data_IF_625722951559
#
_entry.id   IF_625722951559
#
_cell.length_a   1.000
_cell.length_b   1.000
_cell.length_c   1.000
_cell.angle_alpha   90.00
_cell.angle_beta   90.00
_cell.angle_gamma   90.00
#
_symmetry.space_group_name_H-M   'P 1'
#
loop_
_entity.id
_entity.type
_entity.pdbx_description
1 polymer ?
#
# COMPACT_ATOMS: atom_id res chain seq x y z
N UNK A 1 -9.97 0.35 -19.29
CA UNK A 1 -9.79 -0.92 -18.70
C UNK A 1 -8.19 -1.50 -18.04
N UNK A 2 -8.31 -1.80 -16.76
CA UNK A 2 -7.00 -1.90 -15.98
C UNK A 2 -6.48 -2.74 -17.18
N UNK A 3 -5.15 -2.30 -16.95
CA UNK A 3 -3.90 -2.70 -17.32
C UNK A 3 -2.90 -2.57 -16.71
N UNK A 4 -1.52 -3.23 -16.86
CA UNK A 4 -0.65 -3.31 -15.62
C UNK A 4 -0.03 -2.00 -15.18
N UNK A 5 -0.49 -1.12 -16.41
CA UNK A 5 0.66 0.42 -15.92
C UNK A 5 -1.05 1.10 -15.36
N UNK A 6 -1.98 1.04 -15.41
CA UNK A 6 -2.88 1.61 -14.43
C UNK A 6 -2.99 0.60 -13.07
N UNK A 7 -2.57 -0.05 -12.51
CA UNK A 7 -2.19 -0.98 -11.63
C UNK A 7 -1.58 -0.63 -10.91
N UNK A 8 -0.27 -0.53 -11.68
CA UNK A 8 1.09 0.41 -11.57
C UNK A 8 1.13 1.51 -10.53
N UNK A 9 0.32 3.16 -11.36
CA UNK A 9 -0.13 3.76 -11.16
C UNK A 9 -0.89 3.79 -9.61
N UNK A 10 -1.45 3.02 -9.59
CA UNK A 10 -2.84 2.82 -8.21
C UNK A 10 -2.32 2.29 -7.09
N UNK A 11 -1.19 1.52 -7.17
CA UNK A 11 -0.70 0.95 -6.13
C UNK A 11 0.36 1.86 -5.80
N UNK A 12 0.98 2.84 -6.83
CA UNK A 12 1.62 4.21 -6.11
C UNK A 12 1.08 5.22 -5.60
N UNK A 13 -0.21 5.91 -6.44
CA UNK A 13 -1.06 6.41 -5.83
C UNK A 13 -1.72 5.80 -4.06
N UNK A 14 -2.04 4.98 -3.92
CA UNK A 14 -2.49 4.49 -2.59
C UNK A 14 -1.15 5.21 -1.46
N UNK A 15 -0.12 4.18 -1.87
CA UNK A 15 1.02 4.09 -1.08
C UNK A 15 1.66 5.60 -0.87
N UNK A 16 1.88 6.68 -1.94
CA UNK A 16 2.32 7.24 -1.78
C UNK A 16 0.91 8.79 -0.65
N UNK A 17 0.06 8.12 -0.92
CA UNK A 17 -1.42 8.59 0.44
C UNK A 17 -0.66 8.34 1.72
N UNK A 18 -0.48 6.67 1.65
CA UNK A 18 -0.50 6.54 3.19
C UNK A 18 0.93 6.94 3.47
N UNK A 19 2.22 7.03 2.86
CA UNK A 19 3.34 7.99 3.48
C UNK A 19 3.12 8.97 4.22
N UNK A 20 2.47 9.84 3.33
CA UNK A 20 1.83 11.06 3.51
C UNK A 20 1.28 11.55 4.75
N UNK A 21 -0.01 10.72 4.91
CA UNK A 21 -0.51 10.37 6.10
C UNK A 21 0.62 10.37 7.29
N UNK A 22 1.52 9.07 7.25
CA UNK A 22 2.97 8.95 8.24
C UNK A 22 3.26 10.57 8.66
N UNK A 23 3.65 11.19 7.52
CA UNK A 23 4.43 12.28 7.64
C UNK A 23 3.82 13.23 8.04
N UNK A 24 2.50 13.46 8.21
CA UNK A 24 1.34 14.07 8.68
C UNK A 24 1.57 14.17 10.09
N UNK A 25 1.41 12.68 10.53
CA UNK A 25 0.93 12.17 11.93
C UNK A 25 2.47 12.64 12.66
N UNK A 26 3.85 12.38 11.95
CA UNK A 26 5.13 12.65 12.29
C UNK A 26 5.24 13.96 12.71
N UNK A 27 4.86 15.28 12.48
CA UNK A 27 4.82 16.52 12.40
C UNK A 27 3.86 16.92 13.91
N UNK A 28 2.34 16.25 13.77
CA UNK A 28 1.62 16.37 14.94
C UNK A 28 1.78 15.63 16.49
N UNK A 29 2.38 14.88 16.06
CA UNK A 29 2.51 13.52 17.32
C UNK A 29 3.46 13.57 18.36
N UNK A 30 3.20 13.18 19.42
CA UNK A 30 4.19 12.86 20.57
C UNK A 30 5.91 12.61 19.91
N UNK A 31 6.60 12.75 19.96
CA UNK A 31 8.39 12.17 19.73
C UNK A 31 8.43 10.48 20.36
N UNK A 32 7.46 10.35 21.32
CA UNK A 32 7.44 8.70 22.41
C UNK A 32 6.99 7.96 20.65
N UNK A 33 6.45 8.09 19.79
CA UNK A 33 5.50 7.69 18.88
C UNK A 33 6.19 7.71 17.57
N UNK A 34 7.02 8.40 17.22
CA UNK A 34 8.06 8.32 16.00
C UNK A 34 8.67 6.89 15.36
N UNK A 35 9.27 6.34 16.61
CA UNK A 35 9.75 4.67 16.27
C UNK A 35 8.92 3.89 15.53
N UNK A 36 7.73 3.87 16.03
CA UNK A 36 6.77 3.49 15.58
C UNK A 36 6.09 3.56 14.30
N UNK A 37 5.93 5.03 13.95
CA UNK A 37 5.41 6.16 12.81
C UNK A 37 6.79 5.38 11.53
N UNK A 38 8.17 5.37 11.93
CA UNK A 38 8.87 5.29 11.14
C UNK A 38 8.93 3.55 10.86
N UNK A 39 8.66 2.62 11.28
CA UNK A 39 8.29 1.18 11.31
C UNK A 39 7.10 0.85 10.48
N UNK A 40 6.30 2.02 10.55
CA UNK A 40 4.74 1.77 9.51
C UNK A 40 5.00 2.23 8.22
N UNK A 41 6.14 3.30 7.85
CA UNK A 41 6.52 4.14 7.01
C UNK A 41 7.07 2.98 6.19
N UNK A 42 8.28 2.02 6.97
CA UNK A 42 8.98 0.88 5.98
C UNK A 42 8.38 0.16 5.51
N UNK A 43 7.24 -0.41 6.55
CA UNK A 43 6.10 -1.21 6.29
C UNK A 43 5.70 -1.37 4.55
N UNK A 44 4.74 0.05 4.56
CA UNK A 44 4.25 0.87 3.45
C UNK A 44 5.30 0.84 2.41
N UNK A 45 6.66 1.05 2.49
CA UNK A 45 7.54 1.25 1.27
C UNK A 45 7.87 -0.35 1.27
N UNK A 46 8.09 -1.72 1.72
CA UNK A 46 7.56 -3.02 1.46
C UNK A 46 6.78 -3.29 0.93
N UNK A 47 5.87 -3.13 1.10
CA UNK A 47 4.37 -3.03 0.29
C UNK A 47 4.16 -2.84 -0.93
N UNK A 48 4.43 -1.90 -1.35
CA UNK A 48 4.83 -1.70 -2.79
C UNK A 48 5.92 -2.05 -3.40
N UNK A 49 6.85 -2.59 -3.00
CA UNK A 49 8.05 -3.22 -3.76
C UNK A 49 7.54 -4.58 -3.82
N UNK A 50 7.03 -5.04 -3.09
CA UNK A 50 6.29 -6.66 -2.67
C UNK A 50 5.26 -6.19 -3.89
N UNK A 51 4.18 -5.55 -4.31
CA UNK A 51 2.48 -5.32 -4.65
C UNK A 51 3.09 -5.24 -6.07
N UNK A 52 4.02 -4.42 -6.29
CA UNK A 52 4.77 -4.08 -7.66
C UNK A 52 5.47 -4.80 -8.62
N UNK A 53 5.92 -6.17 -7.75
CA UNK A 53 6.59 -7.18 -8.26
C UNK A 53 5.53 -8.63 -8.59
N UNK A 54 4.48 -8.57 -7.52
CA UNK A 54 3.75 -9.42 -8.37
C UNK A 54 2.84 -8.57 -9.29
N UNK A 55 2.66 -7.38 -9.38
CA UNK A 55 2.21 -7.12 -10.53
C UNK A 55 3.20 -7.43 -12.06
N UNK A 56 4.30 -7.00 -11.87
CA UNK A 56 4.99 -7.41 -12.98
C UNK A 56 5.48 -8.63 -13.11
N UNK A 57 5.03 -9.50 -12.18
CA UNK A 57 5.19 -11.09 -12.30
C UNK A 57 4.30 -11.98 -12.44
N UNK A 58 2.68 -11.07 -13.29
CA UNK A 58 1.31 -11.77 -13.53
C UNK A 58 1.50 -13.07 -13.64
N UNK A 59 1.21 -13.99 -13.01
CA UNK A 59 1.09 -15.59 -14.31
C UNK A 59 0.72 -15.70 -15.37
N UNK A 60 1.88 -16.41 -16.54
CA UNK A 60 1.57 -15.89 -17.66
C UNK A 60 0.82 -16.59 -18.33
N UNK A 61 -0.19 -17.96 -17.73
CA UNK A 61 -1.04 -18.69 -18.33
C UNK A 61 -2.46 -18.27 -18.17
N UNK A 62 -2.64 -17.16 -17.36
CA UNK A 62 -3.49 -16.87 -17.36
C UNK A 62 -4.56 -15.42 -18.41
N UNK A 63 -5.67 -16.06 -18.79
CA UNK A 63 -6.55 -15.10 -19.72
C UNK A 63 -6.86 -13.89 -19.46
N UNK A 64 -7.51 -13.31 -20.46
CA UNK A 64 -7.25 -11.75 -19.71
C UNK A 64 -8.63 -11.30 -18.72
N UNK A 65 -9.50 -12.28 -18.69
CA UNK A 65 -10.29 -12.28 -17.70
C UNK A 65 -9.78 -12.18 -16.14
N UNK A 66 -8.86 -13.76 -16.24
CA UNK A 66 -8.09 -13.54 -14.96
C UNK A 66 -7.15 -13.28 -14.92
N UNK A 67 -6.71 -12.21 -15.85
CA UNK A 67 -5.83 -11.27 -14.89
C UNK A 67 -6.31 -10.05 -14.79
N UNK A 68 -7.17 -9.74 -14.99
CA UNK A 68 -8.07 -8.76 -14.25
C UNK A 68 -8.58 -8.83 -12.97
N UNK A 69 -8.98 -10.13 -13.18
CA UNK A 69 -9.47 -10.86 -11.42
C UNK A 69 -8.35 -10.57 -10.49
N UNK A 70 -7.14 -11.04 -11.16
CA UNK A 70 -5.48 -11.34 -10.26
C UNK A 70 -5.41 -9.47 -9.66
N UNK A 71 -5.32 -9.29 -10.55
CA UNK A 71 -5.15 -7.50 -10.31
C UNK A 71 -5.99 -6.86 -9.48
N UNK A 72 -7.34 -6.64 -9.60
CA UNK A 72 -7.93 -6.62 -8.79
C UNK A 72 -8.04 -7.43 -7.11
N UNK A 73 -7.60 -8.49 -7.18
CA UNK A 73 -7.51 -8.73 -5.97
C UNK A 73 -6.43 -8.27 -4.93
N UNK A 74 -5.40 -8.01 -5.86
CA UNK A 74 -3.58 -7.31 -5.27
C UNK A 74 -3.84 -6.23 -5.14
N UNK A 75 -4.98 -5.60 -5.80
CA UNK A 75 -5.45 -4.31 -4.85
C UNK A 75 -6.23 -4.07 -3.83
N UNK A 76 -7.51 -4.85 -3.86
CA UNK A 76 -8.38 -5.25 -2.58
C UNK A 76 -7.11 -5.58 -1.15
N UNK A 77 -6.07 -6.59 -1.91
CA UNK A 77 -5.50 -6.59 -0.61
C UNK A 77 -4.30 -5.64 0.05
N UNK A 78 -3.47 -5.06 -1.08
CA UNK A 78 -2.80 -4.11 -0.72
C UNK A 78 -4.01 -2.63 0.07
N UNK A 79 -4.93 -2.67 -0.55
CA UNK A 79 -5.78 -1.69 0.37
C UNK A 79 -6.12 -1.57 1.75
N UNK A 80 -6.41 -3.28 2.11
CA UNK A 80 -7.11 -3.62 3.15
C UNK A 80 -5.90 -3.61 4.00
N UNK A 81 -4.31 -3.74 3.95
CA UNK A 81 -3.46 -3.65 4.82
C UNK A 81 -3.28 -2.13 4.81
N UNK A 82 -2.93 -1.23 3.78
CA UNK A 82 -2.76 -0.19 3.92
C UNK A 82 -3.55 0.89 4.78
N UNK A 83 -4.74 0.40 4.66
CA UNK A 83 -6.14 0.75 5.80
C UNK A 83 -5.78 -0.17 7.43
N UNK A 84 -5.19 -0.86 7.15
CA UNK A 84 -5.07 -1.61 8.99
C UNK A 84 -3.78 -0.73 9.42
N UNK A 85 -2.81 -0.37 8.65
CA UNK A 85 -1.42 0.61 8.83
C UNK A 85 -1.91 1.99 9.28
N UNK A 86 -2.87 2.38 8.25
CA UNK A 86 -3.83 4.06 8.59
C UNK A 86 -4.61 3.99 9.83
N UNK A 87 -5.03 2.77 10.22
CA UNK A 87 -5.92 2.96 11.68
C UNK A 87 -5.31 2.47 12.74
N UNK A 88 -3.87 1.24 12.48
CA UNK A 88 -3.15 1.28 13.43
C UNK A 88 -2.56 2.83 14.32
N UNK A 89 -2.10 3.60 13.15
CA UNK A 89 -1.44 5.06 13.43
C UNK A 89 -2.06 6.00 13.95
N UNK A 90 -3.61 5.75 13.61
CA UNK A 90 -4.82 6.84 14.19
C UNK A 90 -4.87 6.18 15.88
N UNK A 91 -5.17 5.23 15.65
CA UNK A 91 -5.38 4.69 17.47
C UNK A 91 -4.14 4.86 18.38
N UNK A 92 -2.74 5.05 18.04
CA UNK A 92 -1.63 5.19 18.46
C UNK A 92 -1.42 6.75 19.03
N UNK A 93 -2.33 7.75 18.65
CA UNK A 93 -2.32 8.81 18.83
C UNK A 93 -3.39 9.06 19.98
N UNK A 94 -4.23 8.05 20.37
CA UNK A 94 -5.74 8.65 20.96
C UNK A 94 -5.26 7.68 22.33
#
# INVERSE_FOLDING_TARGET
MPNIRSVKKDINALVENAILECYATLNYSNSFYYEKIYEILLEIKELRSEYLFKVNHCPKNLNPKEKRVFYRNLMHELMEKTIGLVDYLSSAES
#
